data_IF_010707297185
#
_entry.id   IF_010707297185
#
_cell.length_a   1.000
_cell.length_b   1.000
_cell.length_c   1.000
_cell.angle_alpha   90.00
_cell.angle_beta   90.00
_cell.angle_gamma   90.00
#
_symmetry.space_group_name_H-M   'P 1'
#
loop_
_entity.id
_entity.type
_entity.pdbx_description
1 polymer ?
#
# COMPACT_ATOMS: atom_id res chain seq x y z
N UNK A 1 18.00 64.22 -63.52
CA UNK A 1 17.35 62.87 -63.15
C UNK A 1 18.11 61.66 -63.39
N UNK A 2 18.43 61.24 -64.40
CA UNK A 2 18.95 59.61 -65.00
C UNK A 2 20.26 59.30 -64.06
N UNK A 3 20.37 60.00 -63.28
CA UNK A 3 22.11 59.74 -62.22
C UNK A 3 21.67 59.51 -61.04
N UNK A 4 20.51 60.17 -60.62
CA UNK A 4 19.83 59.20 -59.14
C UNK A 4 19.02 57.97 -59.85
N UNK A 5 18.95 57.58 -60.56
CA UNK A 5 17.90 56.54 -61.06
C UNK A 5 19.31 55.09 -61.10
N UNK A 6 20.20 55.42 -61.48
CA UNK A 6 21.26 54.57 -61.68
C UNK A 6 22.10 54.65 -60.23
N UNK A 7 22.28 55.68 -59.68
CA UNK A 7 22.14 55.24 -58.08
C UNK A 7 21.40 54.29 -57.28
N UNK A 8 20.25 54.55 -57.56
CA UNK A 8 18.92 54.05 -56.93
C UNK A 8 18.97 52.24 -57.32
N UNK A 9 19.65 51.93 -58.42
CA UNK A 9 19.46 50.77 -59.34
C UNK A 9 20.62 50.10 -58.84
N UNK A 10 21.84 50.61 -58.50
CA UNK A 10 22.95 50.01 -58.48
C UNK A 10 22.71 50.19 -56.49
N UNK A 11 21.97 50.38 -56.23
CA UNK A 11 21.43 50.28 -54.33
C UNK A 11 20.72 48.88 -54.36
N UNK A 12 19.91 48.90 -54.93
CA UNK A 12 18.89 47.91 -54.98
C UNK A 12 19.55 46.40 -55.42
N UNK A 13 20.04 46.52 -56.56
CA UNK A 13 21.50 45.15 -56.80
C UNK A 13 22.39 44.59 -55.61
N UNK A 14 22.76 46.01 -55.10
CA UNK A 14 23.98 45.68 -54.05
C UNK A 14 22.75 45.00 -53.43
N UNK A 15 21.91 45.44 -52.60
CA UNK A 15 20.62 45.14 -51.68
C UNK A 15 20.19 43.25 -51.94
N UNK A 16 19.38 42.88 -53.36
CA UNK A 16 19.36 41.47 -53.71
C UNK A 16 20.50 41.17 -53.82
N UNK A 17 21.46 41.36 -53.99
CA UNK A 17 23.29 40.46 -53.94
C UNK A 17 23.40 40.04 -52.15
N UNK A 18 22.90 40.94 -51.16
CA UNK A 18 23.25 40.85 -49.88
C UNK A 18 21.89 39.50 -49.33
N UNK A 19 20.31 40.14 -49.58
CA UNK A 19 19.74 39.50 -49.31
C UNK A 19 19.92 37.97 -50.46
N UNK A 20 20.44 37.51 -51.39
CA UNK A 20 20.76 36.27 -51.73
C UNK A 20 21.65 35.86 -51.11
N UNK A 21 22.85 36.10 -50.75
CA UNK A 21 23.55 35.87 -49.85
C UNK A 21 23.04 35.25 -48.11
N UNK A 22 21.98 36.04 -47.69
CA UNK A 22 21.31 35.62 -46.27
C UNK A 22 20.63 34.53 -46.64
N UNK A 23 20.23 34.52 -48.03
CA UNK A 23 18.92 33.55 -48.32
C UNK A 23 19.70 31.65 -48.40
N UNK A 24 20.92 32.16 -49.03
CA UNK A 24 21.89 30.92 -48.61
C UNK A 24 22.57 30.49 -47.77
N UNK A 25 22.69 31.50 -46.68
CA UNK A 25 23.17 31.03 -45.41
C UNK A 25 21.91 30.33 -44.83
N UNK A 26 20.89 31.21 -44.48
CA UNK A 26 19.24 30.49 -43.93
C UNK A 26 18.97 29.05 -44.23
N UNK A 27 19.28 28.72 -45.29
CA UNK A 27 18.60 27.34 -46.41
C UNK A 27 20.08 26.21 -45.91
N UNK A 28 21.52 26.94 -45.62
CA UNK A 28 23.07 26.30 -44.50
C UNK A 28 22.17 25.68 -43.43
N UNK A 29 21.63 26.81 -42.77
CA UNK A 29 21.46 26.46 -41.30
C UNK A 29 19.90 25.07 -41.23
N UNK A 30 19.11 25.76 -42.11
CA UNK A 30 17.96 24.83 -41.99
C UNK A 30 18.49 23.52 -42.40
N UNK A 31 19.16 23.35 -43.58
CA UNK A 31 19.37 21.68 -43.58
C UNK A 31 20.77 21.52 -42.46
N UNK A 32 21.18 22.12 -41.58
CA UNK A 32 22.46 21.91 -40.20
C UNK A 32 21.12 21.76 -39.52
N UNK A 33 19.84 22.53 -39.25
CA UNK A 33 18.89 22.29 -38.37
C UNK A 33 18.51 20.83 -38.37
N UNK A 34 17.83 20.49 -39.67
CA UNK A 34 17.55 18.89 -39.77
C UNK A 34 18.26 18.06 -39.55
N UNK A 35 19.72 18.17 -40.12
CA UNK A 35 20.28 16.80 -39.51
C UNK A 35 20.30 16.41 -38.34
N UNK A 36 21.12 17.89 -37.27
CA UNK A 36 20.44 17.91 -36.34
C UNK A 36 19.54 16.81 -35.58
N UNK A 37 18.10 17.68 -35.95
CA UNK A 37 17.03 16.96 -35.55
C UNK A 37 16.57 15.58 -35.54
N UNK A 38 17.03 15.03 -36.73
CA UNK A 38 17.80 13.73 -37.32
C UNK A 38 18.46 12.85 -36.35
N UNK A 39 19.31 13.57 -36.14
CA UNK A 39 19.95 12.53 -34.68
C UNK A 39 19.58 12.52 -33.66
N UNK A 40 19.18 13.77 -33.66
CA UNK A 40 18.12 13.69 -31.76
C UNK A 40 17.17 12.69 -31.58
N UNK A 41 16.46 12.87 -32.65
CA UNK A 41 15.02 11.89 -32.71
C UNK A 41 15.71 10.21 -32.84
N UNK A 42 17.02 9.96 -33.01
CA UNK A 42 17.50 8.57 -33.23
C UNK A 42 18.06 8.41 -31.76
N UNK A 43 18.51 9.22 -30.98
CA UNK A 43 19.30 9.23 -30.06
C UNK A 43 18.10 9.46 -28.72
N UNK A 44 16.76 9.87 -28.84
CA UNK A 44 15.52 9.47 -28.40
C UNK A 44 14.79 8.27 -28.23
N UNK A 45 14.97 7.80 -29.58
CA UNK A 45 14.23 6.57 -30.20
C UNK A 45 15.04 5.12 -29.14
N UNK A 46 16.61 5.49 -29.28
CA UNK A 46 17.31 4.48 -28.41
C UNK A 46 17.21 4.72 -26.63
N UNK A 47 17.20 5.56 -26.52
CA UNK A 47 16.96 6.23 -24.70
C UNK A 47 15.64 5.43 -24.52
N UNK A 48 14.40 5.70 -24.97
CA UNK A 48 13.18 5.05 -24.61
C UNK A 48 13.54 3.49 -25.05
N UNK A 49 14.18 3.17 -26.03
CA UNK A 49 13.95 1.11 -25.95
C UNK A 49 15.18 0.60 -24.74
N UNK A 50 15.95 1.66 -24.60
CA UNK A 50 16.55 1.49 -23.03
C UNK A 50 15.89 1.32 -21.41
N UNK A 51 14.93 2.37 -21.89
CA UNK A 51 13.82 2.91 -20.30
C UNK A 51 12.86 1.64 -20.53
N UNK A 52 12.81 0.77 -21.47
CA UNK A 52 11.63 -0.20 -22.07
C UNK A 52 12.85 -1.10 -21.22
N UNK A 53 13.42 -1.73 -21.42
CA UNK A 53 14.45 -2.87 -21.44
C UNK A 53 14.77 -2.93 -19.58
N UNK A 54 14.98 -1.76 -19.19
CA UNK A 54 15.28 -1.19 -17.82
C UNK A 54 13.98 -1.61 -17.12
N UNK A 55 12.77 -1.10 -17.39
CA UNK A 55 12.04 -1.39 -17.17
C UNK A 55 11.19 -2.84 -16.46
N UNK A 56 11.31 -3.65 -17.99
CA UNK A 56 10.97 -5.01 -17.84
C UNK A 56 12.23 -5.82 -16.81
N UNK A 57 13.36 -5.23 -16.35
CA UNK A 57 14.37 -6.07 -15.74
C UNK A 57 14.28 -5.48 -14.23
N UNK A 58 13.44 -4.31 -13.90
CA UNK A 58 13.25 -4.24 -12.79
C UNK A 58 11.82 -4.94 -12.53
N UNK A 59 11.02 -5.02 -13.46
CA UNK A 59 10.02 -5.90 -13.22
C UNK A 59 9.90 -7.12 -12.64
N UNK A 60 10.98 -8.06 -13.71
CA UNK A 60 11.59 -8.95 -13.29
C UNK A 60 12.34 -9.67 -11.81
N UNK A 61 12.52 -8.22 -10.98
CA UNK A 61 13.49 -8.10 -10.05
C UNK A 61 12.58 -8.15 -9.33
N UNK A 62 11.07 -7.85 -9.10
CA UNK A 62 10.64 -7.28 -7.87
C UNK A 62 10.14 -8.80 -8.00
N UNK A 63 9.32 -9.16 -9.13
CA UNK A 63 8.90 -10.23 -9.20
C UNK A 63 9.78 -11.51 -8.18
N UNK A 64 10.95 -11.73 -8.73
CA UNK A 64 12.16 -12.53 -7.78
C UNK A 64 11.82 -12.41 -6.39
N UNK A 65 11.99 -11.03 -5.99
CA UNK A 65 11.65 -10.81 -4.56
C UNK A 65 10.92 -10.93 -3.62
N UNK A 66 9.16 -11.15 -4.82
CA UNK A 66 8.08 -11.34 -4.07
C UNK A 66 8.58 -13.16 -4.03
N UNK A 67 8.90 -14.15 -4.67
CA UNK A 67 8.96 -15.34 -4.96
C UNK A 67 9.70 -15.81 -3.56
N UNK A 68 10.79 -14.96 -3.53
CA UNK A 68 11.85 -15.26 -2.37
C UNK A 68 10.92 -15.04 -0.79
N UNK A 69 9.95 -13.70 -1.05
CA UNK A 69 9.50 -13.71 0.19
C UNK A 69 8.44 -14.58 0.80
N UNK A 70 7.80 -15.33 -0.27
CA UNK A 70 6.68 -16.24 -0.38
C UNK A 70 7.35 -17.51 0.10
N UNK A 71 8.63 -17.97 -0.70
CA UNK A 71 9.26 -19.14 -0.11
C UNK A 71 9.65 -18.95 1.33
N UNK A 72 10.03 -17.86 1.73
CA UNK A 72 10.55 -17.85 3.47
C UNK A 72 9.45 -17.60 4.08
N UNK A 73 8.30 -17.40 4.02
CA UNK A 73 6.58 -17.42 4.38
C UNK A 73 6.46 -18.68 4.49
N UNK A 74 6.41 -19.76 3.57
CA UNK A 74 6.23 -21.23 3.53
C UNK A 74 7.42 -21.77 4.52
N UNK A 75 8.20 -21.75 4.60
CA UNK A 75 9.66 -22.33 5.06
C UNK A 75 9.48 -22.03 7.05
N UNK A 76 8.78 -20.62 7.11
CA UNK A 76 8.00 -20.45 8.54
C UNK A 76 6.62 -21.20 8.76
N UNK A 77 5.85 -21.47 8.34
CA UNK A 77 5.03 -22.60 8.21
C UNK A 77 5.42 -23.74 8.54
N UNK A 78 5.84 -24.46 7.76
CA UNK A 78 6.77 -25.44 7.63
C UNK A 78 7.63 -25.86 8.49
N UNK A 79 8.03 -25.31 9.30
CA UNK A 79 9.03 -25.29 10.23
C UNK A 79 8.54 -25.47 11.53
N UNK A 80 6.77 -24.18 11.75
CA UNK A 80 6.21 -24.42 13.03
C UNK A 80 5.10 -25.31 12.83
N UNK A 81 4.82 -25.87 11.61
CA UNK A 81 4.15 -27.25 11.46
C UNK A 81 4.98 -29.02 11.95
N UNK A 82 6.88 -28.55 11.92
CA UNK A 82 7.64 -29.59 11.86
C UNK A 82 7.52 -29.69 13.25
N UNK A 83 7.27 -28.37 14.44
CA UNK A 83 7.54 -28.14 15.64
C UNK A 83 9.00 -27.43 16.03
N UNK A 84 9.79 -27.30 14.91
CA UNK A 84 10.94 -26.40 15.13
C UNK A 84 10.84 -24.79 15.93
N UNK A 85 11.11 -24.65 16.72
CA UNK A 85 11.13 -23.35 17.00
C UNK A 85 12.42 -22.06 16.32
N UNK A 86 11.30 -21.39 16.07
CA UNK A 86 11.97 -19.77 15.57
C UNK A 86 11.77 -18.83 15.61
N UNK A 87 12.34 -17.51 15.69
CA UNK A 87 12.23 -16.49 16.37
C UNK A 87 10.98 -15.91 16.25
N UNK A 88 10.05 -16.38 15.39
CA UNK A 88 8.19 -16.19 14.69
C UNK A 88 7.55 -17.41 15.59
N UNK A 89 8.07 -18.09 16.12
CA UNK A 89 7.19 -19.15 16.94
C UNK A 89 6.39 -19.16 18.16
N UNK A 90 7.24 -17.70 18.82
CA UNK A 90 6.13 -17.11 20.24
C UNK A 90 5.34 -16.69 19.59
N UNK A 91 5.37 -15.66 18.58
CA UNK A 91 4.20 -14.81 18.05
C UNK A 91 3.00 -15.45 17.22
N UNK A 92 3.48 -16.58 16.35
CA UNK A 92 2.42 -17.98 16.09
C UNK A 92 1.86 -18.32 17.23
N UNK A 93 1.80 -18.58 18.44
CA UNK A 93 1.82 -19.38 19.40
C UNK A 93 0.76 -18.15 20.02
N UNK A 94 1.28 -16.93 20.15
CA UNK A 94 0.61 -15.78 20.80
C UNK A 94 -0.35 -15.82 20.17
N UNK A 95 -0.38 -15.53 18.33
CA UNK A 95 -2.00 -14.93 17.71
C UNK A 95 -3.04 -16.05 17.96
N UNK A 96 -1.89 -17.56 17.48
CA UNK A 96 -3.60 -18.70 17.75
C UNK A 96 -4.45 -18.49 19.09
N UNK A 97 -3.34 -18.47 20.29
CA UNK A 97 -3.98 -18.82 21.67
C UNK A 97 -5.18 -17.38 21.50
N UNK A 98 -4.76 -16.18 21.31
CA UNK A 98 -6.04 -15.34 21.77
C UNK A 98 -6.55 -14.75 20.48
N UNK A 99 -6.59 -15.07 19.62
CA UNK A 99 -7.20 -15.26 18.27
C UNK A 99 -9.00 -16.26 19.10
N UNK A 100 -8.28 -17.53 19.46
CA UNK A 100 -9.18 -18.45 20.22
C UNK A 100 -10.19 -17.64 21.75
N UNK A 101 -9.30 -17.03 22.30
CA UNK A 101 -9.60 -16.67 23.70
C UNK A 101 -10.56 -15.33 22.87
N UNK A 102 -10.34 -14.76 21.94
CA UNK A 102 -11.26 -13.35 21.40
C UNK A 102 -12.67 -14.40 20.76
N UNK A 103 -12.81 -15.51 19.98
CA UNK A 103 -14.11 -16.37 19.95
C UNK A 103 -14.76 -16.49 20.93
N UNK A 104 -13.78 -17.57 22.15
CA UNK A 104 -14.52 -17.74 23.32
C UNK A 104 -15.57 -16.51 23.73
N UNK A 105 -14.81 -15.27 24.09
CA UNK A 105 -15.45 -14.08 24.52
C UNK A 105 -16.47 -13.75 23.64
N UNK A 106 -16.71 -13.95 22.23
CA UNK A 106 -17.57 -13.00 21.39
C UNK A 106 -18.60 -14.57 21.47
N UNK A 107 -18.50 -15.65 21.79
CA UNK A 107 -19.31 -16.83 22.42
C UNK A 107 -19.75 -17.04 23.70
N UNK A 108 -19.35 -16.47 24.85
CA UNK A 108 -20.14 -15.65 25.85
C UNK A 108 -20.89 -14.88 25.80
N UNK A 109 -20.94 -13.36 24.84
CA UNK A 109 -21.40 -12.25 24.40
C UNK A 109 -22.69 -12.78 23.77
N UNK A 110 -22.34 -13.56 23.11
CA UNK A 110 -23.81 -14.09 22.29
C UNK A 110 -24.13 -15.44 23.22
N UNK A 111 -24.24 -16.29 23.92
CA UNK A 111 -24.82 -16.97 25.14
C UNK A 111 -25.25 -15.93 26.47
N UNK A 112 -25.00 -15.09 26.81
CA UNK A 112 -25.82 -13.92 26.81
C UNK A 112 -26.92 -13.16 26.73
N UNK A 113 -26.72 -13.25 25.30
CA UNK A 113 -27.78 -12.29 24.77
C UNK A 113 -27.58 -10.89 24.58
N UNK A 114 -26.21 -10.13 25.06
CA UNK A 114 -25.71 -9.31 24.72
C UNK A 114 -24.67 -8.65 23.25
N UNK A 115 -24.81 -9.92 22.74
CA UNK A 115 -24.47 -9.72 21.17
C UNK A 115 -25.30 -10.57 20.48
N UNK A 116 -26.37 -10.45 19.35
CA UNK A 116 -26.34 -11.26 18.24
C UNK A 116 -25.71 -11.84 16.99
N UNK A 117 -26.20 -12.94 16.73
CA UNK A 117 -25.04 -13.54 15.36
C UNK A 117 -25.25 -12.47 14.68
N UNK A 118 -26.41 -12.39 14.23
CA UNK A 118 -26.76 -11.13 13.54
C UNK A 118 -25.84 -9.70 13.32
N UNK A 119 -26.05 -9.36 14.30
CA UNK A 119 -24.85 -8.33 14.52
C UNK A 119 -23.59 -8.46 14.37
N UNK A 120 -22.81 -10.12 15.06
CA UNK A 120 -21.17 -9.93 14.78
C UNK A 120 -20.72 -10.11 13.23
N UNK A 121 -22.23 -10.60 12.78
CA UNK A 121 -21.81 -11.25 11.00
C UNK A 121 -22.31 -10.20 10.38
N UNK A 122 -22.62 -8.71 11.05
CA UNK A 122 -23.06 -7.55 9.82
C UNK A 122 -21.98 -7.20 9.04
N UNK A 123 -21.55 -7.59 7.69
CA UNK A 123 -21.02 -6.79 6.64
C UNK A 123 -21.84 -5.50 5.81
N UNK A 124 -22.70 -4.86 6.56
CA UNK A 124 -23.34 -3.56 5.60
C UNK A 124 -22.24 -2.32 6.70
N UNK A 125 -21.59 -2.19 5.27
CA UNK A 125 -20.29 -1.24 6.18
C UNK A 125 -20.66 0.23 5.72
N UNK A 126 -21.08 0.76 7.26
CA UNK A 126 -22.04 2.36 7.08
C UNK A 126 -21.01 3.64 6.96
N UNK A 127 -20.75 4.44 6.17
CA UNK A 127 -19.78 4.77 5.77
C UNK A 127 -20.20 6.59 6.95
N UNK A 128 -18.71 6.40 7.81
CA UNK A 128 -18.79 7.72 8.52
C UNK A 128 -18.78 9.11 8.04
N UNK A 129 -19.93 10.00 7.84
CA UNK A 129 -19.36 10.95 7.07
C UNK A 129 -18.46 11.88 7.86
N UNK A 130 -17.72 12.61 7.03
CA UNK A 130 -16.43 13.40 7.22
C UNK A 130 -15.32 12.70 7.81
N UNK A 131 -15.21 11.86 7.63
CA UNK A 131 -13.88 10.76 8.27
C UNK A 131 -12.78 11.01 6.71
N UNK A 132 -11.47 11.20 7.27
CA UNK A 132 -10.67 11.24 5.52
C UNK A 132 -9.37 10.58 6.53
N UNK A 133 -8.83 9.22 6.18
CA UNK A 133 -9.34 8.43 5.40
C UNK A 133 -11.02 7.54 6.36
N UNK A 134 -11.97 7.24 5.10
CA UNK A 134 -13.50 7.11 5.34
C UNK A 134 -13.13 5.71 6.66
N UNK A 135 -13.59 6.03 7.60
CA UNK A 135 -14.33 5.40 8.65
C UNK A 135 -15.68 4.52 8.21
N UNK A 136 -16.02 3.50 8.83
CA UNK A 136 -16.77 2.49 8.63
C UNK A 136 -17.74 2.36 10.03
N UNK A 137 -18.68 1.93 9.93
CA UNK A 137 -19.61 1.21 11.36
C UNK A 137 -20.45 0.13 10.80
N UNK A 138 -20.32 -0.92 11.91
CA UNK A 138 -21.20 -2.13 11.19
C UNK A 138 -22.09 -2.34 12.73
N UNK A 139 -22.88 -3.10 12.66
CA UNK A 139 -23.81 -3.25 14.32
C UNK A 139 -22.97 -4.15 15.14
N UNK A 140 -21.74 -4.46 14.63
CA UNK A 140 -21.01 -4.89 15.69
C UNK A 140 -19.96 -3.83 16.42
N UNK A 141 -19.48 -2.94 15.64
CA UNK A 141 -18.71 -1.94 15.85
C UNK A 141 -18.71 -1.61 17.06
N UNK A 142 -19.89 -1.05 17.82
CA UNK A 142 -20.06 -0.75 19.48
C UNK A 142 -19.53 -1.76 20.28
N UNK A 143 -20.22 -3.05 19.67
CA UNK A 143 -19.88 -4.18 20.76
C UNK A 143 -18.07 -4.29 21.09
N UNK A 144 -17.46 -4.30 19.64
CA UNK A 144 -15.99 -4.34 19.48
C UNK A 144 -15.39 -3.58 20.04
N UNK A 145 -15.75 -2.02 19.87
CA UNK A 145 -15.25 -1.12 20.75
C UNK A 145 -14.64 -1.10 22.13
N UNK A 146 -16.20 -1.94 22.75
CA UNK A 146 -16.42 -1.98 24.20
C UNK A 146 -15.64 -3.10 24.70
N UNK A 147 -15.19 -4.29 23.82
CA UNK A 147 -14.57 -5.50 24.32
C UNK A 147 -13.10 -6.00 23.77
N UNK A 148 -13.25 -5.71 22.71
CA UNK A 148 -11.74 -5.80 22.62
C UNK A 148 -10.36 -5.06 22.35
N UNK A 149 -10.55 -3.48 22.64
CA UNK A 149 -9.11 -2.72 23.15
C UNK A 149 -8.98 -3.54 24.42
N UNK A 150 -9.03 -3.56 25.48
CA UNK A 150 -8.45 -4.04 26.68
C UNK A 150 -7.49 -5.28 26.34
N UNK A 151 -7.84 -6.28 25.61
CA UNK A 151 -7.29 -7.42 24.80
C UNK A 151 -6.12 -6.68 24.02
N UNK A 152 -6.04 -6.31 22.99
CA UNK A 152 -5.65 -5.25 22.21
C UNK A 152 -4.33 -4.88 22.60
N UNK A 153 -4.83 -3.98 23.23
CA UNK A 153 -3.41 -3.45 24.38
C UNK A 153 -2.19 -4.50 25.04
N UNK A 154 -3.18 -5.06 26.11
CA UNK A 154 -2.24 -6.10 26.87
C UNK A 154 -1.60 -6.83 25.79
N UNK A 155 -1.73 -7.66 24.81
CA UNK A 155 -0.94 -7.86 23.66
C UNK A 155 -0.13 -7.41 23.00
N UNK A 156 -0.21 -6.14 22.93
CA UNK A 156 0.66 -5.36 22.49
C UNK A 156 1.90 -5.04 23.65
N UNK A 157 1.15 -4.59 24.53
CA UNK A 157 2.33 -4.28 25.70
C UNK A 157 2.80 -5.51 26.33
N UNK A 158 2.77 -6.90 25.87
CA UNK A 158 3.52 -7.70 26.40
C UNK A 158 4.57 -8.21 25.94
N UNK A 159 5.17 -7.49 24.45
CA UNK A 159 6.04 -7.95 23.97
C UNK A 159 6.58 -6.23 22.96
N UNK A 160 8.03 -5.73 23.52
CA UNK A 160 8.07 -4.58 22.55
C UNK A 160 7.78 -4.37 20.73
N UNK A 161 8.26 -6.03 20.56
CA UNK A 161 8.58 -6.12 19.13
C UNK A 161 7.05 -5.83 18.57
N UNK A 162 5.90 -5.69 19.22
CA UNK A 162 4.70 -5.66 18.93
C UNK A 162 4.32 -4.37 18.48
N UNK A 163 4.18 -4.35 17.33
CA UNK A 163 4.57 -2.84 16.93
C UNK A 163 2.31 -2.56 16.41
N UNK A 164 1.61 -3.54 16.72
CA UNK A 164 0.01 -3.96 16.85
C UNK A 164 -0.36 -5.26 17.00
N UNK A 165 -1.91 -5.29 16.94
CA UNK A 165 -2.35 -6.49 17.33
C UNK A 165 -3.80 -5.66 16.83
N UNK A 166 -4.61 -5.95 16.12
CA UNK A 166 -5.95 -5.90 15.51
C UNK A 166 -6.71 -7.28 14.83
N UNK A 167 -8.31 -7.01 15.69
CA UNK A 167 -8.94 -7.91 14.86
C UNK A 167 -9.54 -7.27 13.58
N UNK A 168 -10.19 -8.18 12.24
CA UNK A 168 -10.47 -7.62 11.10
C UNK A 168 -11.53 -9.10 10.57
N UNK A 169 -12.82 -8.48 10.14
CA UNK A 169 -13.60 -9.60 9.58
C UNK A 169 -13.20 -10.24 8.29
N UNK A 170 -13.57 -10.88 7.96
CA UNK A 170 -13.32 -11.62 6.65
C UNK A 170 -13.39 -11.04 5.12
N UNK A 171 -14.02 -9.57 5.59
CA UNK A 171 -13.85 -8.62 4.21
C UNK A 171 -12.71 -7.45 4.83
N UNK A 172 -11.85 -7.49 5.45
CA UNK A 172 -10.72 -6.70 5.85
C UNK A 172 -11.10 -5.48 7.24
N UNK A 173 -12.73 -5.33 7.58
CA UNK A 173 -12.77 -4.41 8.07
C UNK A 173 -12.52 -4.47 9.59
N UNK A 174 -12.18 -3.73 10.40
CA UNK A 174 -11.21 -3.15 11.69
C UNK A 174 -12.03 -2.90 12.25
N UNK A 175 -12.78 -3.58 12.90
CA UNK A 175 -13.90 -2.99 13.91
C UNK A 175 -13.38 -1.82 15.26
N UNK A 176 -12.15 -2.29 15.83
CA UNK A 176 -11.76 -2.05 16.83
C UNK A 176 -10.00 -2.05 17.14
N UNK A 177 -9.16 -1.82 17.65
CA UNK A 177 -7.41 -1.71 17.12
C UNK A 177 -7.12 -0.97 18.46
N UNK A 178 -6.11 -1.39 18.51
CA UNK A 178 -4.90 -0.38 20.17
C UNK A 178 -5.78 0.60 19.96
N UNK A 179 -5.28 1.05 21.36
CA UNK A 179 -5.76 2.36 21.89
C UNK A 179 -4.84 3.85 21.18
N UNK A 180 -3.41 3.19 20.76
CA UNK A 180 -2.49 4.37 20.02
C UNK A 180 -2.99 4.50 18.62
N UNK A 181 -4.10 3.59 17.89
CA UNK A 181 -4.58 3.54 16.57
C UNK A 181 -5.95 3.69 16.36
N UNK A 182 -6.70 3.69 17.67
CA UNK A 182 -8.33 4.49 17.85
C UNK A 182 -8.40 5.64 18.29
N UNK A 183 -7.66 7.02 17.95
CA UNK A 183 -7.87 8.57 17.96
C UNK A 183 -9.06 8.84 17.71
N UNK A 184 -9.64 9.71 17.98
CA UNK A 184 -10.35 10.43 17.01
C UNK A 184 -10.25 11.07 15.83
N UNK A 185 -10.19 11.26 14.86
CA UNK A 185 -9.70 12.16 13.90
C UNK A 185 -10.24 13.44 14.15
N UNK A 186 -8.67 14.15 13.17
CA UNK A 186 -8.39 15.84 13.32
C UNK A 186 -8.50 15.65 11.72
N UNK A 187 -8.73 17.26 10.97
CA UNK A 187 -8.52 18.07 9.94
C UNK A 187 -7.02 17.64 9.16
N UNK A 188 -5.89 16.73 9.62
CA UNK A 188 -4.73 15.84 8.91
C UNK A 188 -4.89 14.85 8.33
N UNK A 189 -5.36 14.36 7.17
CA UNK A 189 -5.66 13.04 6.48
C UNK A 189 -4.61 12.64 6.81
N UNK A 190 -3.00 12.51 6.57
CA UNK A 190 -1.89 11.87 7.06
C UNK A 190 -1.57 11.34 8.19
N UNK A 191 -2.16 12.34 9.30
CA UNK A 191 -2.07 12.22 10.98
C UNK A 191 -3.25 10.59 10.76
N UNK A 192 -4.46 11.74 10.59
CA UNK A 192 -5.73 9.99 10.61
C UNK A 192 -5.62 9.12 9.92
N UNK A 193 -4.63 8.98 8.91
CA UNK A 193 -4.23 7.60 8.21
C UNK A 193 -2.92 7.12 9.34
N UNK A 194 -2.42 7.31 10.19
CA UNK A 194 -1.30 6.85 10.69
C UNK A 194 -2.43 6.57 11.99
N UNK A 195 -3.04 7.17 12.55
CA UNK A 195 -3.22 7.43 14.05
C UNK A 195 -4.94 6.82 14.70
N UNK A 196 -5.59 6.58 12.81
CA UNK A 196 -7.46 6.65 13.64
C UNK A 196 -7.21 4.90 12.49
N UNK A 197 -6.86 3.96 12.83
CA UNK A 197 -7.11 3.06 11.99
C UNK A 197 -8.20 2.00 12.19
N UNK A 198 -9.04 2.12 13.33
CA UNK A 198 -10.00 1.27 13.82
C UNK A 198 -11.05 2.07 12.65
N UNK A 199 -12.54 1.26 12.65
CA UNK A 199 -13.42 1.54 11.94
C UNK A 199 -12.67 1.52 10.29
N UNK A 200 -12.20 1.46 9.69
CA UNK A 200 -11.13 1.29 8.50
C UNK A 200 -11.87 -0.40 7.72
N UNK A 201 -11.80 -0.08 6.73
CA UNK A 201 -11.45 -1.34 5.65
C UNK A 201 -10.14 -1.23 5.12
N UNK A 202 -9.26 -2.24 5.27
CA UNK A 202 -8.40 -2.55 4.31
C UNK A 202 -7.98 -3.78 3.33
N UNK A 203 -8.44 -3.12 2.30
CA UNK A 203 -7.76 -4.03 0.88
C UNK A 203 -6.77 -4.25 0.27
N UNK A 204 -5.47 -3.83 1.05
CA UNK A 204 -4.56 -4.78 0.85
C UNK A 204 -4.14 -6.06 1.19
N UNK A 205 -3.03 -6.75 -0.07
CA UNK A 205 -2.83 -8.09 -0.49
C UNK A 205 -2.82 -8.55 1.11
N UNK A 206 -2.25 -8.52 2.15
CA UNK A 206 -1.75 -8.30 3.26
C UNK A 206 -2.89 -8.79 3.98
N UNK A 207 -3.61 -7.73 3.92
CA UNK A 207 -4.98 -7.35 4.91
C UNK A 207 -5.85 -8.66 4.18
N UNK A 208 -6.17 -8.59 3.28
CA UNK A 208 -6.88 -9.89 2.25
C UNK A 208 -6.66 -10.93 2.60
N UNK A 209 -5.66 -11.42 2.72
CA UNK A 209 -4.95 -12.76 2.86
C UNK A 209 -5.33 -13.22 4.25
N UNK A 210 -4.83 -12.23 5.10
CA UNK A 210 -5.29 -12.43 6.71
C UNK A 210 -6.87 -12.98 7.25
N UNK A 211 -7.55 -11.89 6.64
CA UNK A 211 -8.95 -11.81 6.41
C UNK A 211 -9.46 -13.01 6.16
N UNK A 212 -9.28 -13.41 4.70
CA UNK A 212 -9.78 -15.14 4.06
C UNK A 212 -9.27 -16.33 4.41
N UNK A 213 -8.03 -16.15 5.33
CA UNK A 213 -7.01 -17.12 6.09
C UNK A 213 -8.15 -18.12 7.06
N UNK A 214 -8.11 -19.15 6.34
CA UNK A 214 -8.92 -20.37 7.16
C UNK A 214 -7.83 -21.43 7.88
N UNK A 215 -5.98 -21.47 7.77
CA UNK A 215 -5.32 -22.27 8.04
C UNK A 215 -4.86 -21.42 9.71
N UNK A 216 -4.89 -22.78 10.31
CA UNK A 216 -4.32 -22.44 11.48
C UNK A 216 -3.38 -20.94 12.08
N UNK A 217 -2.73 -20.55 10.92
CA UNK A 217 -2.24 -19.61 11.51
C UNK A 217 -1.66 -19.02 9.91
N UNK A 218 -1.08 -17.94 9.48
CA UNK A 218 -1.04 -16.76 8.22
C UNK A 218 0.37 -16.07 8.51
N UNK A 219 1.33 -16.77 8.09
CA UNK A 219 2.45 -15.45 8.22
C UNK A 219 2.81 -14.78 6.88
N UNK A 220 2.89 -13.58 7.06
CA UNK A 220 3.46 -12.84 5.47
C UNK A 220 4.09 -11.45 5.89
N UNK A 221 5.15 -11.35 5.20
CA UNK A 221 5.95 -9.87 5.35
C UNK A 221 5.42 -8.26 4.20
N UNK A 222 5.93 -7.55 4.64
CA UNK A 222 5.81 -6.18 4.14
C UNK A 222 6.24 -5.24 4.15
N UNK A 223 6.52 -4.56 3.48
CA UNK A 223 6.67 -3.11 3.60
C UNK A 223 6.26 -1.84 4.35
N UNK A 224 6.15 -1.39 5.92
CA UNK A 224 5.16 -0.54 6.06
C UNK A 224 6.19 1.18 6.53
N UNK A 225 5.34 1.87 5.41
CA UNK A 225 6.02 3.13 5.23
C UNK A 225 5.34 3.82 6.31
N UNK A 226 6.58 4.02 7.30
CA UNK A 226 6.23 4.91 8.71
C UNK A 226 6.25 6.63 8.42
N UNK A 227 6.23 6.76 6.91
CA UNK A 227 6.20 8.17 6.46
C UNK A 227 7.73 9.09 6.30
N UNK A 228 7.60 9.81 5.64
CA UNK A 228 9.13 10.75 5.56
C UNK A 228 9.82 9.91 4.59
N UNK A 229 9.24 8.65 3.65
CA UNK A 229 10.38 7.77 2.67
C UNK A 229 10.89 6.67 3.38
N UNK A 230 10.77 6.51 4.77
CA UNK A 230 11.00 5.50 5.93
C UNK A 230 10.19 4.25 5.60
N UNK A 231 10.68 3.57 5.06
CA UNK A 231 10.18 2.16 4.89
C UNK A 231 10.55 0.94 6.07
N UNK A 232 9.85 0.24 6.79
CA UNK A 232 10.73 -1.16 7.50
C UNK A 232 10.32 -2.50 6.98
N UNK A 233 10.54 -3.52 7.08
CA UNK A 233 10.11 -4.46 6.80
C UNK A 233 9.45 -5.08 7.91
N UNK A 234 8.33 -5.37 8.10
CA UNK A 234 7.16 -5.78 8.90
C UNK A 234 6.87 -7.14 8.54
N UNK A 235 6.81 -7.80 9.77
CA UNK A 235 6.42 -9.45 9.90
C UNK A 235 4.75 -9.51 10.55
N UNK A 236 3.98 -10.14 9.80
CA UNK A 236 2.77 -10.05 9.63
C UNK A 236 2.17 -11.70 10.64
N UNK A 237 1.99 -11.96 11.35
CA UNK A 237 1.17 -13.35 11.75
C UNK A 237 -0.48 -13.21 11.89
N UNK A 238 -1.19 -13.87 11.54
CA UNK A 238 -2.53 -13.95 11.81
C UNK A 238 -2.64 -15.21 11.96
N UNK A 239 -3.79 -15.50 13.02
CA UNK A 239 -4.99 -16.71 12.95
C UNK A 239 -6.71 -16.57 12.87
N UNK A 240 -7.13 -17.17 12.70
CA UNK A 240 -8.64 -17.29 12.57
C UNK A 240 -9.40 -17.07 13.60
N UNK A 241 -10.16 -16.37 13.61
CA UNK A 241 -11.75 -16.01 14.76
C UNK A 241 -12.46 -16.45 14.06
N UNK A 242 -12.52 -17.45 14.63
CA UNK A 242 -13.86 -18.54 14.49
C UNK A 242 -15.32 -18.72 15.38
N UNK A 243 -16.18 -18.36 15.40
CA UNK A 243 -17.26 -17.99 16.50
C UNK A 243 -18.49 -19.06 15.74
N UNK A 244 -19.27 -20.32 16.93
CA UNK A 244 -19.87 -20.68 16.35
C UNK A 244 -19.75 -21.85 15.35
N UNK A 245 -18.54 -22.26 14.97
CA UNK A 245 -18.23 -22.44 13.78
C UNK A 245 -18.47 -22.23 12.88
N UNK A 246 -18.63 -20.83 12.74
CA UNK A 246 -18.57 -19.59 11.40
C UNK A 246 -17.45 -19.17 11.75
N UNK A 247 -16.52 -18.56 10.32
CA UNK A 247 -15.41 -18.10 10.34
C UNK A 247 -15.67 -16.22 10.05
N UNK A 248 -15.47 -15.86 11.60
CA UNK A 248 -15.57 -14.55 11.50
C UNK A 248 -14.64 -13.40 10.60
N UNK A 249 -13.02 -13.85 10.89
CA UNK A 249 -12.37 -13.29 10.12
C UNK A 249 -11.37 -13.32 11.17
N UNK A 250 -10.00 -12.80 11.13
CA UNK A 250 -8.83 -13.13 11.61
C UNK A 250 -8.12 -11.94 13.26
N UNK A 251 -7.61 -12.49 13.60
CA UNK A 251 -6.72 -11.44 14.51
C UNK A 251 -5.26 -11.34 13.63
N UNK A 252 -4.51 -10.56 13.07
CA UNK A 252 -3.39 -10.18 13.42
C UNK A 252 -2.77 -9.39 13.92
N UNK A 253 -1.62 -9.50 14.06
CA UNK A 253 -0.42 -9.15 15.05
C UNK A 253 0.90 -8.78 13.97
N UNK A 254 1.13 -7.77 14.36
CA UNK A 254 2.65 -7.32 13.19
C UNK A 254 3.50 -6.61 14.41
N UNK A 255 4.62 -7.41 13.89
CA UNK A 255 5.82 -7.04 14.84
C UNK A 255 7.47 -6.36 14.04
N UNK A 256 8.30 -6.57 14.28
CA UNK A 256 9.87 -6.29 14.09
C UNK A 256 10.41 -6.75 14.97
#
# INVERSE_FOLDING_TARGET
>A
ETTAIADAMDHIRASLAEMAGRVDTVAGDAASIHDRSSELSAEIDLAASGLAEFKGRLDGARQRLQDLLNAGERLVVLTAEAGIETPETPFVALVREQARDIAQLLERELARGTLSADDLFDETYRPVPGTDPVQFTTRFTEAAERLLPPILDRIKAGNPRIAFCAPLDRNGYVPAHNAEFSRPQGRDPAWNAAHCRNRRRFDDPVAVKAAAGTAPFTVQSYRRDMGGGRQILMLDVSAPIVVGGRHWGALRLGYV
#
